data_IF_929033252296
#
_entry.id   IF_929033252296
#
_cell.length_a   1.000
_cell.length_b   1.000
_cell.length_c   1.000
_cell.angle_alpha   90.00
_cell.angle_beta   90.00
_cell.angle_gamma   90.00
#
_symmetry.space_group_name_H-M   'P 1'
#
loop_
_entity.id
_entity.type
_entity.pdbx_description
1 polymer ?
#
# COMPACT_ATOMS: atom_id res chain seq x y z
N UNK A 1 18.28 -20.28 24.26
CA UNK A 1 16.76 -20.99 23.44
C UNK A 1 15.66 -20.23 23.45
N UNK A 2 15.63 -19.39 22.46
CA UNK A 2 14.65 -18.62 22.03
C UNK A 2 14.97 -18.60 20.37
N UNK A 3 13.37 -19.11 20.01
CA UNK A 3 13.80 -19.50 18.21
C UNK A 3 12.86 -18.31 17.97
N UNK A 4 14.07 -17.86 17.35
CA UNK A 4 13.22 -16.74 16.03
C UNK A 4 12.98 -17.44 15.03
N UNK A 5 11.64 -17.91 15.32
CA UNK A 5 10.74 -18.03 13.85
C UNK A 5 11.03 -17.70 12.72
N UNK A 6 11.03 -18.25 11.55
CA UNK A 6 11.40 -17.38 10.24
C UNK A 6 10.26 -17.54 9.86
N UNK A 7 9.65 -16.38 9.83
CA UNK A 7 8.27 -16.51 9.03
C UNK A 7 8.82 -16.75 7.64
N UNK A 8 8.79 -17.55 6.75
CA UNK A 8 9.07 -17.88 5.57
C UNK A 8 7.71 -18.40 4.48
N UNK A 9 7.35 -16.98 4.24
CA UNK A 9 6.34 -16.82 3.36
C UNK A 9 6.22 -16.91 2.11
N UNK A 10 6.41 -18.11 1.39
CA UNK A 10 6.44 -17.97 -0.26
C UNK A 10 5.28 -17.49 -0.43
N UNK A 11 5.44 -16.66 -0.94
CA UNK A 11 3.64 -15.79 -1.87
C UNK A 11 3.86 -16.12 -3.20
N UNK A 12 4.61 -17.07 -3.69
CA UNK A 12 5.00 -17.09 -5.00
C UNK A 12 4.13 -17.76 -5.81
N UNK A 13 2.56 -17.96 -5.67
CA UNK A 13 1.34 -18.67 -5.74
C UNK A 13 0.69 -18.06 -6.68
N UNK A 14 0.44 -16.75 -6.29
CA UNK A 14 -0.11 -15.74 -7.10
C UNK A 14 -0.31 -14.93 -8.86
N UNK A 15 -0.66 -15.85 -9.69
CA UNK A 15 -0.56 -15.44 -10.98
C UNK A 15 -0.50 -14.06 -11.38
N UNK A 16 -1.31 -12.90 -10.20
CA UNK A 16 -0.84 -11.51 -10.77
C UNK A 16 0.90 -11.08 -10.34
N UNK A 17 1.33 -11.30 -9.03
CA UNK A 17 2.44 -11.56 -8.67
C UNK A 17 3.27 -11.68 -9.74
N UNK A 18 3.18 -13.18 -10.54
CA UNK A 18 3.92 -13.46 -11.31
C UNK A 18 3.77 -13.21 -12.54
N UNK A 19 2.84 -12.50 -12.96
CA UNK A 19 2.98 -11.09 -14.14
C UNK A 19 3.52 -10.02 -14.21
N UNK A 20 3.42 -9.69 -12.78
CA UNK A 20 3.80 -8.35 -11.88
C UNK A 20 5.44 -8.70 -12.10
N UNK A 21 5.79 -9.37 -11.82
CA UNK A 21 7.53 -9.63 -11.90
C UNK A 21 7.91 -9.89 -12.89
N UNK A 22 7.36 -9.61 -14.04
CA UNK A 22 8.15 -9.75 -15.74
C UNK A 22 7.90 -8.33 -16.15
N UNK A 23 7.26 -7.07 -15.90
CA UNK A 23 7.04 -6.15 -15.90
C UNK A 23 8.57 -5.20 -15.34
N UNK A 24 8.58 -5.36 -13.82
CA UNK A 24 9.35 -5.26 -13.01
C UNK A 24 10.81 -6.23 -13.17
N UNK A 25 11.20 -6.76 -14.06
CA UNK A 25 12.38 -7.29 -14.15
C UNK A 25 13.75 -6.70 -13.91
N UNK A 26 13.80 -5.73 -14.30
CA UNK A 26 14.78 -4.45 -14.43
C UNK A 26 15.17 -4.08 -12.83
N UNK A 27 14.17 -3.79 -11.98
CA UNK A 27 14.29 -3.98 -10.27
C UNK A 27 14.64 -5.10 -9.33
N UNK A 28 15.96 -5.62 -10.06
CA UNK A 28 16.67 -6.75 -8.91
C UNK A 28 15.75 -7.36 -8.27
N UNK A 29 16.38 -8.72 -7.50
CA UNK A 29 15.24 -9.29 -6.45
C UNK A 29 13.98 -9.02 -5.84
N UNK A 30 14.07 -7.72 -6.01
CA UNK A 30 13.80 -6.76 -4.81
C UNK A 30 11.71 -6.30 -5.17
N UNK A 31 10.89 -7.56 -5.24
CA UNK A 31 9.45 -7.53 -4.83
C UNK A 31 9.31 -8.53 -3.61
N UNK A 32 10.25 -9.00 -2.66
CA UNK A 32 10.34 -8.97 -1.25
C UNK A 32 10.22 -7.84 -0.13
N UNK A 33 10.39 -6.94 -0.81
CA UNK A 33 10.46 -5.68 0.42
C UNK A 33 9.36 -5.48 1.33
N UNK A 34 8.51 -5.58 0.69
CA UNK A 34 7.05 -5.03 1.61
C UNK A 34 6.62 -5.97 2.64
N UNK A 35 6.89 -7.07 2.23
CA UNK A 35 6.60 -8.26 3.41
C UNK A 35 7.77 -7.33 5.14
N UNK A 36 8.91 -7.48 4.92
CA UNK A 36 9.73 -6.46 6.38
C UNK A 36 8.80 -5.93 7.10
N UNK A 37 8.04 -5.06 6.13
CA UNK A 37 7.39 -3.71 6.76
C UNK A 37 6.56 -4.80 7.53
N UNK A 38 5.56 -5.63 7.14
CA UNK A 38 4.44 -6.05 8.00
C UNK A 38 4.59 -7.23 8.70
N UNK A 39 6.36 -7.68 8.99
CA UNK A 39 6.64 -8.16 10.02
C UNK A 39 7.26 -7.23 11.78
N UNK A 40 7.61 -5.90 10.78
CA UNK A 40 7.67 -4.93 12.18
C UNK A 40 6.60 -4.19 12.86
N UNK A 41 5.42 -4.44 12.12
CA UNK A 41 4.53 -3.97 12.68
C UNK A 41 3.94 -5.28 13.90
N UNK A 42 4.43 -6.33 13.75
CA UNK A 42 3.90 -7.15 14.56
C UNK A 42 4.90 -7.40 15.91
N UNK A 43 6.14 -6.75 15.50
CA UNK A 43 7.05 -6.51 16.48
C UNK A 43 7.22 -5.59 17.28
N UNK A 44 6.90 -4.15 16.98
CA UNK A 44 7.33 -2.90 17.69
C UNK A 44 5.68 -2.57 18.38
N UNK A 45 4.72 -3.47 17.30
CA UNK A 45 3.60 -3.13 17.81
C UNK A 45 2.72 -4.04 18.75
N UNK A 46 3.31 -4.29 19.52
CA UNK A 46 2.47 -5.61 20.55
C UNK A 46 1.27 -5.34 20.90
N UNK A 47 0.16 -6.02 20.80
CA UNK A 47 -1.20 -5.85 21.60
C UNK A 47 -1.00 -5.66 22.90
N UNK A 48 -1.72 -4.51 23.88
CA UNK A 48 -1.72 -4.71 24.93
C UNK A 48 -3.04 -4.58 25.70
N UNK A 49 -3.76 -4.60 26.41
CA UNK A 49 -4.79 -4.51 27.05
C UNK A 49 -5.96 -3.13 26.70
N UNK A 50 -4.60 -1.64 26.75
CA UNK A 50 -5.56 -0.46 25.82
C UNK A 50 -5.55 -0.72 24.34
N UNK A 51 -4.63 -1.68 24.05
CA UNK A 51 -4.72 -1.51 22.58
C UNK A 51 -4.65 -2.33 21.63
N UNK A 52 -6.03 -3.48 22.17
CA UNK A 52 -6.45 -4.69 22.12
C UNK A 52 -6.10 -4.67 20.62
N UNK A 53 -7.25 -4.12 19.86
CA UNK A 53 -6.61 -3.83 18.41
C UNK A 53 -6.04 -3.47 17.64
N UNK A 54 -4.77 -4.00 18.09
CA UNK A 54 -3.34 -3.89 17.32
C UNK A 54 -3.05 -5.31 16.72
N UNK A 55 -4.27 -6.36 16.87
CA UNK A 55 -3.72 -8.00 16.38
C UNK A 55 -3.91 -7.39 15.35
N UNK A 56 -2.45 -7.80 14.58
CA UNK A 56 -2.17 -7.92 13.33
C UNK A 56 -2.03 -9.50 12.84
N UNK A 57 -2.54 -9.90 11.81
CA UNK A 57 -2.36 -11.47 11.03
C UNK A 57 -2.51 -11.31 9.97
N UNK A 58 -2.06 -12.39 9.39
CA UNK A 58 -2.00 -12.74 7.62
C UNK A 58 -3.16 -12.27 7.18
N UNK A 59 -4.35 -12.29 7.95
CA UNK A 59 -5.34 -11.73 6.80
C UNK A 59 -5.29 -9.81 6.69
N UNK A 60 -4.61 -9.27 7.51
CA UNK A 60 -4.36 -8.27 6.98
C UNK A 60 -3.58 -8.14 5.95
N UNK A 61 -2.44 -8.72 5.60
CA UNK A 61 -1.52 -8.60 4.44
C UNK A 61 -2.48 -9.09 3.37
N UNK A 62 -3.43 -10.30 3.30
CA UNK A 62 -4.25 -10.81 2.41
C UNK A 62 -4.95 -9.43 1.79
N UNK A 63 -5.46 -8.18 2.58
CA UNK A 63 -6.13 -6.73 2.36
C UNK A 63 -5.30 -6.18 1.44
N UNK A 64 -4.45 -5.97 2.35
CA UNK A 64 -3.71 -5.31 1.22
C UNK A 64 -3.07 -5.29 0.05
N UNK A 65 -3.17 -6.98 -0.22
CA UNK A 65 -2.46 -7.44 -1.64
C UNK A 65 -3.81 -7.61 -2.14
N UNK A 66 -5.42 -7.31 -2.04
CA UNK A 66 -6.85 -7.62 -2.45
C UNK A 66 -6.43 -5.90 -2.72
N UNK A 67 -6.04 -5.04 -1.85
CA UNK A 67 -6.50 -3.51 -2.11
C UNK A 67 -5.22 -3.37 -3.87
N UNK A 68 -3.92 -4.47 -3.85
CA UNK A 68 -3.36 -4.09 -4.57
C UNK A 68 -3.33 -4.01 -6.27
N UNK A 69 -4.59 -5.23 -5.96
CA UNK A 69 -5.21 -6.37 -7.08
C UNK A 69 -6.38 -5.28 -7.92
N UNK A 70 -6.66 -4.22 -7.30
CA UNK A 70 -7.66 -3.13 -7.76
C UNK A 70 -6.97 -2.29 -9.17
N UNK A 71 -5.44 -2.55 -8.73
CA UNK A 71 -5.12 -1.52 -9.62
C UNK A 71 -5.30 -2.01 -11.21
N UNK A 72 -5.17 -1.34 -12.31
CA UNK A 72 -4.85 -1.95 -13.70
C UNK A 72 -3.66 -1.90 -14.23
N UNK A 73 -2.66 -3.01 -14.32
CA UNK A 73 -1.54 -2.65 -15.25
C UNK A 73 -1.28 -1.93 -16.23
N UNK A 74 -2.33 -1.23 -17.01
CA UNK A 74 -2.29 -0.25 -18.33
C UNK A 74 -1.92 1.41 -18.01
N UNK A 75 -1.91 1.53 -16.04
CA UNK A 75 -2.25 3.04 -15.79
C UNK A 75 -0.80 2.57 -14.78
N UNK A 76 -0.84 1.45 -14.60
CA UNK A 76 0.37 1.61 -12.81
C UNK A 76 1.91 0.99 -13.59
N UNK A 77 2.31 1.58 -14.64
CA UNK A 77 3.83 1.24 -15.46
C UNK A 77 4.77 1.08 -14.72
N UNK A 78 4.47 2.08 -13.82
CA UNK A 78 6.25 2.52 -12.78
C UNK A 78 6.12 2.04 -11.90
N UNK A 79 7.28 1.59 -11.34
CA UNK A 79 7.71 1.40 -10.20
C UNK A 79 6.76 1.96 -8.86
N UNK A 80 7.48 3.45 -8.80
CA UNK A 80 6.94 4.41 -7.77
C UNK A 80 5.40 4.44 -8.04
N UNK A 81 4.44 4.35 -9.00
CA UNK A 81 3.28 4.44 -8.84
C UNK A 81 2.65 3.20 -8.07
N UNK A 82 2.86 2.27 -8.15
CA UNK A 82 3.23 0.54 -7.42
C UNK A 82 3.37 0.93 -6.33
N UNK A 83 4.55 1.06 -5.95
CA UNK A 83 4.70 1.48 -4.74
C UNK A 83 4.29 2.14 -3.57
N UNK A 84 3.41 3.46 -3.97
CA UNK A 84 2.82 4.52 -3.39
C UNK A 84 1.46 3.98 -3.13
N UNK A 85 0.76 2.88 -4.36
CA UNK A 85 -0.60 2.63 -3.77
C UNK A 85 -0.65 1.36 -2.66
N UNK A 86 0.69 0.74 -2.84
CA UNK A 86 1.20 -0.38 -1.53
C UNK A 86 0.92 0.25 -0.35
N UNK A 87 1.71 1.63 -0.38
CA UNK A 87 1.70 2.35 1.18
C UNK A 87 0.47 2.78 1.21
N UNK A 88 -0.56 3.40 0.44
CA UNK A 88 -1.89 3.85 0.20
C UNK A 88 -2.73 2.41 1.39
N UNK A 89 -2.40 1.42 1.02
CA UNK A 89 -2.93 0.30 1.45
C UNK A 89 -2.88 -0.12 2.62
N UNK A 90 -1.20 -0.31 2.74
CA UNK A 90 -0.91 -0.49 4.00
C UNK A 90 -0.91 0.34 5.05
N UNK A 91 -1.41 1.74 5.17
CA UNK A 91 -1.26 2.78 5.71
C UNK A 91 -3.08 2.74 6.03
N UNK A 92 -4.26 2.13 5.17
CA UNK A 92 -5.30 2.25 5.76
C UNK A 92 -5.78 0.55 6.22
N UNK A 93 -5.12 -0.22 5.76
CA UNK A 93 -4.75 -1.34 6.87
C UNK A 93 -4.49 -1.41 8.10
N UNK A 94 -3.39 -0.91 8.35
CA UNK A 94 -2.73 -1.28 9.26
C UNK A 94 -2.87 0.03 10.57
N UNK A 95 -2.22 1.24 9.61
CA UNK A 95 -2.28 2.60 10.44
C UNK A 95 -3.58 3.05 10.97
N UNK A 96 -4.59 2.66 10.26
CA UNK A 96 -6.05 3.73 10.52
C UNK A 96 -6.21 2.19 11.66
N UNK A 97 -5.65 1.71 12.39
CA UNK A 97 -6.17 0.71 13.58
C UNK A 97 -4.92 1.97 14.90
N UNK A 98 -4.23 2.28 14.72
CA UNK A 98 -3.47 3.35 15.10
C UNK A 98 -4.21 4.00 16.46
N UNK A 99 -3.84 4.73 17.59
CA UNK A 99 -4.77 5.70 18.22
C UNK A 99 -3.58 6.63 18.77
N UNK A 100 -1.99 6.38 18.57
CA UNK A 100 -1.25 7.25 18.93
C UNK A 100 -0.65 7.92 18.13
N UNK A 101 -0.20 9.39 18.32
CA UNK A 101 0.17 9.66 17.20
C UNK A 101 2.21 9.61 17.20
N UNK A 102 2.73 8.93 18.38
CA UNK A 102 3.65 8.09 18.05
C UNK A 102 3.85 6.78 17.57
N UNK A 103 2.88 6.15 17.76
CA UNK A 103 2.54 4.99 16.72
C UNK A 103 2.68 5.10 15.64
N UNK A 104 2.08 6.07 14.97
CA UNK A 104 1.73 6.79 13.80
C UNK A 104 2.97 6.96 12.71
N UNK A 105 3.41 7.74 13.95
CA UNK A 105 5.02 8.58 13.17
C UNK A 105 6.06 7.09 13.36
N UNK A 106 5.94 6.71 14.33
CA UNK A 106 7.25 5.56 14.01
C UNK A 106 6.98 4.52 13.00
N UNK A 107 5.28 4.03 12.55
CA UNK A 107 5.07 3.13 11.57
C UNK A 107 5.27 4.19 9.59
N UNK A 108 5.35 5.57 9.92
CA UNK A 108 5.62 6.54 8.99
C UNK A 108 7.35 6.29 8.48
N UNK A 109 8.01 6.54 9.55
CA UNK A 109 9.35 6.71 9.65
C UNK A 109 9.84 4.93 8.85
N UNK A 110 9.18 3.74 9.17
CA UNK A 110 9.47 2.59 8.72
C UNK A 110 9.01 2.20 7.57
N UNK A 111 7.88 3.14 6.97
CA UNK A 111 7.80 2.84 6.01
C UNK A 111 9.05 3.47 4.89
N UNK A 112 9.11 5.09 5.20
CA UNK A 112 9.68 5.59 4.41
C UNK A 112 11.51 5.19 4.26
N UNK A 113 12.02 4.60 5.57
CA UNK A 113 13.06 3.93 5.35
C UNK A 113 13.01 2.79 4.38
N UNK A 114 11.96 2.01 4.28
CA UNK A 114 12.01 0.51 3.73
C UNK A 114 11.82 0.96 1.81
N UNK A 115 11.08 2.03 2.18
CA UNK A 115 11.02 2.93 0.72
C UNK A 115 12.25 3.25 0.09
N UNK A 116 12.74 4.32 0.72
CA UNK A 116 14.34 4.78 0.45
C UNK A 116 15.66 3.85 0.55
N UNK A 117 15.22 2.19 0.90
CA UNK A 117 16.59 1.35 1.24
C UNK A 117 16.40 0.34 0.34
N UNK A 118 14.69 0.27 -0.37
CA UNK A 118 15.09 -0.58 -1.78
C UNK A 118 14.12 0.00 -2.90
N UNK A 119 13.89 1.11 -2.82
CA UNK A 119 13.51 2.09 -4.42
C UNK A 119 14.12 3.50 -4.54
N UNK A 120 15.09 3.58 -4.45
CA UNK A 120 15.85 4.87 -3.79
C UNK A 120 15.27 6.05 -4.91
N UNK A 121 15.74 5.26 -6.08
CA UNK A 121 15.20 6.02 -7.39
C UNK A 121 13.54 6.27 -7.51
N UNK A 122 12.82 6.01 -6.96
CA UNK A 122 11.36 5.73 -7.01
C UNK A 122 10.65 6.52 -5.68
N UNK A 123 11.61 6.63 -4.54
CA UNK A 123 11.26 7.19 -3.01
C UNK A 123 10.70 8.46 -3.33
N UNK A 124 10.99 9.58 -4.09
CA UNK A 124 10.51 10.85 -3.69
C UNK A 124 9.43 11.04 -4.29
N UNK A 125 8.71 10.58 -5.30
CA UNK A 125 7.79 10.46 -5.69
C UNK A 125 6.48 9.37 -4.86
N UNK A 126 7.14 8.22 -4.52
CA UNK A 126 6.46 7.31 -3.81
C UNK A 126 5.78 7.90 -2.58
N UNK A 127 6.45 8.29 -1.85
CA UNK A 127 6.60 9.06 -0.40
C UNK A 127 5.53 10.66 -0.37
N UNK A 128 5.34 10.73 -1.48
CA UNK A 128 4.51 11.81 -1.44
C UNK A 128 2.96 12.05 -0.32
N UNK A 129 2.61 12.95 -0.19
CA UNK A 129 1.73 13.17 0.50
C UNK A 129 0.69 14.34 0.09
N UNK A 130 -0.74 14.67 -0.12
CA UNK A 130 -1.29 13.37 0.45
C UNK A 130 -1.68 11.96 -0.64
N UNK A 131 -2.38 11.24 0.46
CA UNK A 131 -2.22 10.07 -0.43
C UNK A 131 -3.96 9.55 -0.86
N UNK A 132 -4.63 10.11 -1.93
CA UNK A 132 -6.03 10.73 -2.20
C UNK A 132 -6.03 9.24 -3.24
N UNK A 133 -6.75 7.95 -3.04
CA UNK A 133 -6.93 6.93 -4.09
C UNK A 133 -8.48 6.96 -3.88
N UNK A 134 -8.88 6.48 -5.30
CA UNK A 134 -10.37 5.86 -5.35
C UNK A 134 -10.90 6.05 -7.03
N UNK A 135 -11.90 5.38 -7.04
CA UNK A 135 -12.80 5.22 -8.05
C UNK A 135 -13.82 6.24 -8.86
N UNK A 136 -13.43 7.14 -8.19
CA UNK A 136 -14.49 8.46 -8.40
C UNK A 136 -14.88 9.22 -9.95
N UNK A 137 -13.98 8.94 -10.84
CA UNK A 137 -13.87 9.18 -12.53
C UNK A 137 -15.16 9.00 -12.93
N UNK A 138 -15.17 7.13 -12.49
CA UNK A 138 -16.21 6.84 -13.66
C UNK A 138 -17.69 6.37 -12.24
N UNK A 139 -17.60 7.50 -11.70
CA UNK A 139 -18.45 6.72 -10.22
C UNK A 139 -19.77 6.86 -11.06
N UNK A 140 -20.67 7.73 -12.19
CA UNK A 140 -21.70 7.74 -12.23
C UNK A 140 -22.22 7.16 -13.95
N UNK A 141 -21.13 7.16 -14.63
CA UNK A 141 -21.46 6.35 -16.06
C UNK A 141 -21.14 4.61 -15.71
N UNK A 142 -22.70 3.81 -15.45
CA UNK A 142 -22.59 2.97 -15.50
C UNK A 142 -21.63 2.21 -16.84
N UNK A 143 -21.73 2.33 -17.90
CA UNK A 143 -21.36 1.44 -18.93
C UNK A 143 -19.53 1.52 -19.04
N UNK A 144 -19.34 2.23 -17.89
CA UNK A 144 -17.72 2.66 -18.24
C UNK A 144 -16.86 1.58 -16.82
N UNK A 145 -15.71 0.96 -17.00
CA UNK A 145 -15.36 0.47 -16.01
C UNK A 145 -14.33 1.91 -14.61
N UNK A 146 -14.98 1.47 -13.49
CA UNK A 146 -14.57 2.05 -12.62
C UNK A 146 -12.93 1.84 -11.86
N UNK A 147 -12.01 2.56 -12.20
CA UNK A 147 -10.69 2.27 -11.70
C UNK A 147 -10.15 2.97 -10.50
N UNK A 148 -9.43 1.95 -9.91
CA UNK A 148 -9.22 2.35 -8.98
C UNK A 148 -7.48 3.85 -9.28
N UNK A 149 -7.55 4.79 -9.14
CA UNK A 149 -6.21 5.57 -9.19
C UNK A 149 -5.59 6.71 -8.23
N UNK A 150 -4.81 6.82 -8.58
CA UNK A 150 -4.17 8.25 -7.44
C UNK A 150 -4.65 9.39 -7.92
N UNK A 151 -5.76 10.10 -7.37
CA UNK A 151 -6.40 11.56 -7.29
C UNK A 151 -5.09 12.72 -7.15
N UNK A 152 -4.15 12.60 -6.78
CA UNK A 152 -3.22 12.93 -6.46
C UNK A 152 -2.87 14.20 -5.23
N UNK A 153 -3.87 15.63 -6.23
CA UNK A 153 -4.21 16.55 -5.01
C UNK A 153 -5.55 16.85 -4.85
N UNK A 154 -5.98 17.64 -3.82
CA UNK A 154 -6.85 18.02 -3.57
C UNK A 154 -7.90 18.92 -4.34
N UNK A 155 -7.08 19.73 -5.44
CA UNK A 155 -7.46 20.63 -6.34
C UNK A 155 -8.03 20.02 -7.69
N UNK A 156 -7.52 18.47 -7.89
CA UNK A 156 -7.95 17.59 -9.06
C UNK A 156 -9.08 17.01 -8.24
N UNK A 157 -8.80 16.58 -7.03
CA UNK A 157 -10.51 16.01 -6.30
C UNK A 157 -11.47 16.80 -6.36
N UNK A 158 -11.43 17.95 -6.49
CA UNK A 158 -12.41 19.31 -6.14
C UNK A 158 -12.81 19.12 -7.54
N UNK A 159 -12.14 19.36 -8.58
CA UNK A 159 -12.50 19.48 -9.77
C UNK A 159 -13.43 18.19 -10.61
N UNK A 160 -12.79 16.95 -9.92
CA UNK A 160 -13.53 15.84 -10.00
C UNK A 160 -15.01 15.65 -9.69
N UNK A 161 -15.04 16.37 -8.01
CA UNK A 161 -16.67 16.20 -7.69
C UNK A 161 -17.08 17.21 -8.46
N UNK A 162 -17.11 18.29 -8.74
CA UNK A 162 -17.90 19.65 -9.24
C UNK A 162 -18.56 18.71 -10.71
N UNK A 163 -17.72 18.48 -11.32
CA UNK A 163 -17.71 17.58 -12.84
C UNK A 163 -18.84 16.69 -12.39
N UNK A 164 -18.52 15.63 -11.59
CA UNK A 164 -19.46 14.94 -11.30
C UNK A 164 -21.01 15.36 -10.75
N UNK A 165 -20.94 16.34 -9.85
CA UNK A 165 -22.15 16.92 -9.52
C UNK A 165 -22.64 17.95 -9.96
N UNK A 166 -22.51 18.73 -12.11
CA UNK A 166 -22.71 18.76 -12.81
C UNK A 166 -23.30 18.42 -13.70
N UNK A 167 -23.55 16.83 -13.56
CA UNK A 167 -23.97 15.98 -14.29
C UNK A 167 -25.78 15.49 -13.56
#
# INVERSE_FOLDING_TARGET
>A
KTAQSKINIKWTSNKILHKRKKIYRGSGPDTEPLLPVAAIVIVELPPTPSKFHYIFNLRDLSRISAGLCLTSPEYYKTPELFVRVWRNEFIRVICDRLINEEDENLMFEHIAKSVETHFPDHAEYALRSPLLFGDFRNAIHEDETRMYEDLLDYEAVYSLFQEVNSI
#
